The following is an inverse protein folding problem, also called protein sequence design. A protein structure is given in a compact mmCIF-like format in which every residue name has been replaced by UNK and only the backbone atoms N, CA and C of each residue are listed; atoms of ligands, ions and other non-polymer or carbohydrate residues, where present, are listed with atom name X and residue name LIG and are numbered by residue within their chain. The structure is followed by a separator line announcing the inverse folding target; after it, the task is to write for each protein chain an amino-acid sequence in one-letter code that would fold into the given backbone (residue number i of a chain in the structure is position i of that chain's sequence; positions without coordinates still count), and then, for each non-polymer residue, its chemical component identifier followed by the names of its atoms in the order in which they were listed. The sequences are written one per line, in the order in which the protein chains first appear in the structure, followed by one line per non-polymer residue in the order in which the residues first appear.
data_IF_888630733330
#
_entry.id   IF_888630733330
#
_cell.length_a   1.000
_cell.length_b   1.000
_cell.length_c   1.000
_cell.angle_alpha   90.00
_cell.angle_beta   90.00
_cell.angle_gamma   90.00
#
_symmetry.space_group_name_H-M   'P 1'
#
loop_
_entity.id
_entity.type
_entity.pdbx_description
1 polymer ?
#
# COMPACT_ATOMS: atom_id res chain seq x y z
N UNK A 1 9.26 1.55 8.32
CA UNK A 1 9.23 1.31 6.49
C UNK A 1 8.47 1.56 6.47
N UNK A 2 6.85 1.26 6.43
CA UNK A 2 5.71 1.81 5.99
C UNK A 2 5.37 3.28 5.75
N UNK A 3 6.48 3.78 6.87
CA UNK A 3 6.30 5.56 6.94
C UNK A 3 6.84 6.25 6.02
N UNK A 4 8.43 5.85 5.57
CA UNK A 4 9.26 5.90 4.31
C UNK A 4 8.36 5.42 2.98
N UNK A 5 7.81 4.47 3.14
CA UNK A 5 7.14 3.83 1.51
C UNK A 5 6.40 5.31 1.44
N UNK A 6 5.34 5.38 2.03
CA UNK A 6 3.99 6.34 2.05
C UNK A 6 4.86 7.61 1.71
N UNK A 7 5.46 8.37 2.02
CA UNK A 7 6.68 9.04 1.99
C UNK A 7 7.29 9.13 0.69
N UNK A 8 8.08 8.23 0.50
CA UNK A 8 8.37 8.00 -1.09
C UNK A 8 7.52 7.91 -2.43
N UNK A 9 6.82 7.38 -1.89
CA UNK A 9 5.04 7.49 -2.77
C UNK A 9 4.29 8.55 -3.32
N UNK A 10 3.95 9.44 -2.08
CA UNK A 10 3.57 10.97 -2.22
C UNK A 10 4.74 11.85 -2.58
N UNK A 11 5.99 11.70 -2.79
CA UNK A 11 6.88 12.61 -3.13
C UNK A 11 7.42 12.23 -4.33
N UNK A 12 7.41 11.48 -4.75
CA UNK A 12 7.37 10.56 -6.19
C UNK A 12 6.15 11.31 -7.40
N UNK A 13 5.49 11.37 -6.81
CA UNK A 13 3.78 12.00 -7.39
C UNK A 13 4.63 13.26 -7.63
N UNK A 14 4.54 13.89 -6.52
CA UNK A 14 4.51 15.60 -6.06
C UNK A 14 5.61 15.71 -7.56
N UNK A 15 6.95 14.99 -7.09
CA UNK A 15 7.77 16.06 -8.36
C UNK A 15 7.68 15.34 -9.53
N UNK A 16 7.23 14.50 -9.58
CA UNK A 16 6.36 14.24 -11.23
C UNK A 16 5.25 14.51 -11.58
N UNK A 17 4.65 15.60 -11.43
CA UNK A 17 4.07 16.63 -11.74
C UNK A 17 4.89 17.41 -12.89
N UNK A 18 5.80 17.59 -12.45
CA UNK A 18 6.95 18.54 -13.50
C UNK A 18 7.77 17.63 -14.26
N UNK A 19 7.80 16.67 -14.99
CA UNK A 19 8.35 15.43 -15.55
C UNK A 19 7.55 15.66 -16.45
N UNK A 20 8.63 15.35 -18.25
CA UNK A 20 7.96 15.28 -19.27
C UNK A 20 7.41 13.94 -19.41
N UNK A 21 6.08 13.52 -20.08
CA UNK A 21 5.35 12.82 -21.11
C UNK A 21 6.60 11.61 -20.72
N UNK A 22 6.05 10.34 -19.99
CA UNK A 22 6.42 8.94 -20.01
C UNK A 22 6.35 8.56 -21.27
N UNK A 23 7.04 7.63 -21.46
CA UNK A 23 7.00 6.36 -22.54
C UNK A 23 5.69 5.99 -23.12
N UNK A 24 4.80 5.84 -22.39
CA UNK A 24 3.21 5.61 -23.09
C UNK A 24 2.49 6.30 -24.25
N UNK A 25 2.74 5.93 -25.03
CA UNK A 25 2.01 6.66 -26.22
C UNK A 25 1.33 7.39 -26.20
N UNK A 26 1.10 8.85 -26.45
CA UNK A 26 -0.09 9.72 -27.07
C UNK A 26 -1.55 8.51 -27.17
N UNK A 27 -1.63 8.12 -28.03
CA UNK A 27 -2.85 7.40 -28.33
C UNK A 27 -2.79 5.86 -27.39
N UNK A 28 -2.24 5.83 -26.65
CA UNK A 28 -2.43 4.09 -25.85
C UNK A 28 -3.78 4.44 -25.30
N UNK A 29 -4.75 3.42 -25.44
CA UNK A 29 -6.29 3.24 -24.61
C UNK A 29 -6.16 3.30 -23.66
N UNK A 30 -6.63 4.30 -22.68
CA UNK A 30 -6.51 4.61 -21.20
C UNK A 30 -6.30 2.74 -20.02
N UNK A 31 -7.58 1.75 -20.38
CA UNK A 31 -7.52 0.64 -19.96
C UNK A 31 -5.40 -0.08 -20.07
N UNK A 32 -5.40 -0.19 -21.19
CA UNK A 32 -4.37 -0.56 -21.50
C UNK A 32 -2.96 -0.08 -20.51
N UNK A 33 -3.19 1.29 -20.68
CA UNK A 33 -2.38 2.22 -19.59
C UNK A 33 -2.15 1.51 -18.10
N UNK A 34 -3.36 1.53 -17.98
CA UNK A 34 -3.87 0.87 -16.32
C UNK A 34 -3.89 -0.32 -15.88
N UNK A 35 -4.15 -1.32 -17.08
CA UNK A 35 -3.55 -2.78 -17.09
C UNK A 35 -1.95 -3.03 -16.61
N UNK A 36 -1.29 -2.59 -17.40
CA UNK A 36 0.14 -2.57 -17.46
C UNK A 36 0.80 -1.64 -16.04
N UNK A 37 0.21 -0.89 -15.56
CA UNK A 37 0.68 -0.01 -14.17
C UNK A 37 0.22 -1.07 -13.02
N UNK A 38 -1.47 -1.45 -13.44
CA UNK A 38 -1.97 -2.28 -12.25
C UNK A 38 -1.51 -3.78 -12.07
N UNK A 39 -1.03 -4.37 -12.89
CA UNK A 39 -0.83 -6.32 -13.43
C UNK A 39 0.32 -5.89 -12.42
N UNK A 40 1.58 -5.53 -12.04
CA UNK A 40 2.71 -5.93 -11.32
C UNK A 40 2.04 -5.68 -9.91
N UNK A 41 0.91 -5.13 -9.54
CA UNK A 41 0.59 -5.16 -8.11
C UNK A 41 -0.41 -5.70 -7.72
N UNK A 42 -0.86 -6.46 -8.80
CA UNK A 42 -1.77 -7.69 -8.68
C UNK A 42 -0.80 -8.67 -8.39
N UNK A 43 -0.30 -8.99 -9.14
CA UNK A 43 0.66 -10.13 -9.05
C UNK A 43 1.15 -10.21 -7.90
N UNK A 44 2.03 -9.38 -7.22
CA UNK A 44 2.33 -9.59 -6.31
C UNK A 44 1.58 -9.32 -4.90
N UNK A 45 0.41 -8.93 -4.85
CA UNK A 45 -0.86 -8.96 -4.04
C UNK A 45 -1.15 -10.63 -3.79
N UNK A 46 -1.37 -11.23 -4.80
CA UNK A 46 -1.69 -12.48 -5.13
C UNK A 46 -0.66 -13.48 -4.35
N UNK A 47 0.96 -13.04 -5.06
CA UNK A 47 2.07 -14.02 -4.35
C UNK A 47 2.38 -13.33 -3.06
N UNK A 48 1.87 -12.16 -2.16
CA UNK A 48 1.67 -11.97 -0.43
C UNK A 48 0.53 -13.50 -0.11
N UNK A 49 -0.34 -13.09 -1.03
CA UNK A 49 -1.69 -13.79 -0.32
C UNK A 49 -2.00 -15.35 -0.15
N UNK A 50 -1.02 -15.67 -1.12
CA UNK A 50 -0.19 -17.26 -1.39
C UNK A 50 0.33 -17.76 -0.40
N UNK A 51 1.65 -16.69 -0.51
CA UNK A 51 3.03 -17.41 0.69
C UNK A 51 2.20 -16.81 2.03
N UNK A 52 0.98 -15.98 2.14
CA UNK A 52 0.78 -16.31 3.75
C UNK A 52 0.01 -17.00 4.17
N UNK A 53 -1.19 -17.87 3.00
CA UNK A 53 -1.82 -18.62 2.89
C UNK A 53 -1.26 -20.09 3.36
N UNK A 54 0.22 -19.99 3.00
CA UNK A 54 1.08 -21.35 3.14
C UNK A 54 1.53 -21.34 4.42
N UNK A 55 2.10 -20.56 4.24
CA UNK A 55 2.86 -20.41 6.01
C UNK A 55 1.73 -20.41 6.95
N UNK A 56 0.69 -20.27 7.27
CA UNK A 56 -0.60 -19.65 8.39
C UNK A 56 -0.68 -21.14 7.86
N UNK A 57 -0.92 -22.34 6.87
CA UNK A 57 -0.77 -23.49 7.10
C UNK A 57 0.18 -24.83 7.85
N UNK A 58 1.17 -24.13 7.25
CA UNK A 58 2.44 -24.92 7.96
C UNK A 58 2.44 -24.34 9.28
N UNK A 59 2.31 -23.08 10.18
CA UNK A 59 2.11 -23.00 11.18
C UNK A 59 0.95 -23.89 12.53
N UNK A 60 0.20 -23.98 11.80
CA UNK A 60 -1.32 -24.85 12.27
C UNK A 60 -0.94 -26.29 12.05
N UNK A 61 -0.16 -26.81 11.34
CA UNK A 61 0.13 -28.42 11.17
C UNK A 61 1.20 -28.37 11.89
N UNK A 62 2.78 -27.69 12.23
CA UNK A 62 3.96 -27.87 12.72
C UNK A 62 4.15 -27.58 13.29
N UNK A 63 3.59 -26.16 14.16
CA UNK A 63 3.73 -24.96 14.88
C UNK A 63 5.26 -24.17 14.25
N UNK A 64 5.90 -24.12 13.00
CA UNK A 64 6.48 -23.70 12.28
C UNK A 64 7.13 -22.15 12.97
N UNK A 65 7.71 -21.85 13.53
CA UNK A 65 8.15 -20.34 13.54
C UNK A 65 8.99 -19.87 12.71
N UNK A 66 9.48 -20.47 11.46
CA UNK A 66 10.44 -20.15 10.33
C UNK A 66 9.68 -19.58 9.52
N UNK A 67 8.39 -20.10 9.45
CA UNK A 67 7.13 -19.83 8.68
C UNK A 67 7.05 -18.31 8.62
N UNK A 68 6.76 -17.33 9.89
CA UNK A 68 6.56 -16.21 10.61
C UNK A 68 7.52 -15.46 9.83
N UNK A 69 8.61 -15.76 9.93
CA UNK A 69 10.02 -14.74 9.32
C UNK A 69 9.72 -15.08 8.10
N UNK A 70 9.82 -15.76 7.57
CA UNK A 70 9.45 -15.84 6.04
C UNK A 70 8.91 -15.14 5.15
N UNK A 71 7.23 -15.19 6.23
CA UNK A 71 5.95 -14.19 5.65
C UNK A 71 6.64 -12.90 5.70
N UNK A 72 6.94 -12.17 7.16
CA UNK A 72 7.16 -11.14 6.88
C UNK A 72 8.71 -10.30 6.01
N UNK A 73 9.69 -11.29 5.93
CA UNK A 73 10.52 -11.30 4.86
C UNK A 73 10.08 -10.99 3.59
N UNK A 74 9.39 -12.11 3.17
CA UNK A 74 8.78 -12.26 1.70
C UNK A 74 8.02 -10.94 1.13
N UNK A 75 7.17 -10.49 2.19
CA UNK A 75 6.22 -9.49 2.28
C UNK A 75 6.77 -8.14 2.42
N UNK A 76 8.10 -7.93 3.52
CA UNK A 76 9.27 -6.72 2.58
C UNK A 76 9.45 -6.75 1.93
N UNK A 77 10.40 -7.69 1.04
CA UNK A 77 10.56 -7.90 -0.21
C UNK A 77 9.43 -7.36 -1.34
N UNK A 78 8.25 -7.73 -0.83
CA UNK A 78 7.40 -7.73 -2.05
C UNK A 78 6.68 -6.25 -2.11
N UNK A 79 6.88 -5.60 -0.75
CA UNK A 79 6.69 -3.76 -0.59
C UNK A 79 7.68 -3.03 -1.06
N UNK A 80 8.93 -3.62 -0.91
CA UNK A 80 9.96 -3.13 -1.93
C UNK A 80 9.89 -3.28 -3.19
N UNK A 81 9.75 -4.01 -3.95
CA UNK A 81 9.44 -4.60 -5.34
C UNK A 81 8.32 -3.50 -5.81
N UNK A 82 7.23 -3.57 -5.04
CA UNK A 82 5.88 -2.63 -5.14
C UNK A 82 6.56 -1.23 -5.35
N UNK A 83 7.53 -0.62 -4.53
CA UNK A 83 7.54 0.98 -4.59
C UNK A 83 8.64 1.03 -5.75
N UNK A 84 9.75 0.17 -6.15
CA UNK A 84 10.51 0.19 -7.23
C UNK A 84 9.42 0.77 -8.07
N UNK A 85 8.44 -0.61 -8.43
CA UNK A 85 7.58 -0.42 -9.49
C UNK A 85 6.61 0.63 -9.71
N UNK A 86 6.07 1.60 -8.63
CA UNK A 86 5.33 2.15 -8.25
C UNK A 86 6.43 3.76 -9.03
N UNK A 87 7.44 3.86 -8.84
CA UNK A 87 8.68 4.77 -9.70
C UNK A 87 8.59 4.52 -10.85
N UNK A 88 8.48 3.55 -11.39
CA UNK A 88 8.70 2.74 -12.88
C UNK A 88 6.79 3.51 -13.37
N UNK A 89 6.22 3.01 -12.31
CA UNK A 89 5.03 3.55 -13.28
C UNK A 89 4.93 5.11 -13.39
N UNK A 90 5.18 6.05 -12.37
CA UNK A 90 5.06 7.37 -12.32
C UNK A 90 6.33 7.87 -13.47
N UNK A 91 7.89 7.64 -13.29
CA UNK A 91 8.66 8.52 -13.96
C UNK A 91 8.66 7.61 -15.47
N UNK A 92 8.95 6.80 -15.74
CA UNK A 92 8.98 5.56 -16.99
C UNK A 92 7.96 5.63 -17.89
N UNK A 93 6.32 5.27 -16.96
CA UNK A 93 5.10 4.89 -17.79
C UNK A 93 4.41 5.94 -17.79
N UNK A 94 4.42 7.42 -16.97
CA UNK A 94 3.82 8.24 -16.93
C UNK A 94 2.43 8.17 -16.55
N UNK A 95 2.38 7.57 -15.27
CA UNK A 95 1.00 7.50 -14.81
C UNK A 95 0.21 8.30 -14.32
N UNK A 96 0.99 9.38 -14.23
CA UNK A 96 -0.08 10.97 -13.51
C UNK A 96 -0.34 11.13 -14.86
N UNK A 97 0.13 11.31 -16.14
CA UNK A 97 -0.44 11.64 -17.16
C UNK A 97 -1.96 10.68 -17.24
N UNK A 98 -1.82 9.42 -17.12
CA UNK A 98 -2.79 8.49 -17.49
C UNK A 98 -3.81 8.80 -16.61
N UNK A 99 -3.92 9.13 -15.05
CA UNK A 99 -4.67 9.71 -14.15
C UNK A 99 -5.20 10.82 -14.78
N UNK A 100 -4.48 11.90 -15.26
CA UNK A 100 -4.80 12.85 -15.69
C UNK A 100 -6.07 12.90 -16.52
N UNK A 101 -5.75 12.07 -17.83
CA UNK A 101 -6.68 11.61 -18.88
C UNK A 101 -8.24 11.35 -18.39
N UNK A 102 -8.65 10.98 -17.49
CA UNK A 102 -9.41 10.46 -16.44
C UNK A 102 -10.01 11.37 -15.54
N UNK A 103 -9.45 12.19 -14.85
CA UNK A 103 -9.96 13.31 -13.39
C UNK A 103 -9.83 14.62 -14.11
N UNK A 104 -9.07 14.75 -15.83
CA UNK A 104 -9.06 16.21 -15.65
C UNK A 104 -8.25 16.82 -14.91
N UNK A 105 -7.56 18.50 -14.94
CA UNK A 105 -7.58 19.04 -14.54
C UNK A 105 -7.55 19.53 -12.67
N UNK A 106 -7.60 18.19 -11.61
CA UNK A 106 -7.89 17.98 -10.66
C UNK A 106 -6.43 17.51 -9.79
N UNK A 107 -5.44 18.32 -9.74
CA UNK A 107 -4.35 17.46 -9.13
C UNK A 107 -4.13 17.23 -8.17
N UNK A 108 -5.20 17.78 -7.01
CA UNK A 108 -5.04 16.12 -5.68
C UNK A 108 -5.78 15.14 -6.39
N UNK A 109 -6.66 14.86 -7.12
CA UNK A 109 -7.34 13.76 -7.41
C UNK A 109 -6.76 12.59 -8.39
N UNK A 110 -5.70 13.28 -9.30
CA UNK A 110 -4.74 12.56 -10.38
C UNK A 110 -3.89 11.79 -9.61
N UNK A 111 -3.32 12.96 -8.41
CA UNK A 111 -1.92 12.13 -7.54
C UNK A 111 -2.22 11.13 -6.50
N UNK A 112 -3.44 11.45 -6.20
CA UNK A 112 -4.24 10.39 -5.24
C UNK A 112 -4.26 8.83 -6.25
N UNK A 113 -4.95 9.18 -7.28
CA UNK A 113 -5.51 8.24 -8.35
C UNK A 113 -4.13 7.49 -8.79
N UNK A 114 -3.18 8.04 -9.03
CA UNK A 114 -1.43 7.57 -9.10
C UNK A 114 -0.76 6.62 -7.83
N UNK A 115 -0.96 7.22 -6.89
CA UNK A 115 -1.06 6.64 -5.69
C UNK A 115 -1.62 5.33 -5.36
N UNK A 116 -2.42 5.49 -5.80
CA UNK A 116 -3.59 4.67 -5.19
C UNK A 116 -2.96 2.71 -5.03
N UNK A 117 -2.86 2.50 -6.48
CA UNK A 117 -1.92 1.24 -6.39
C UNK A 117 -1.09 0.67 -5.45
N UNK A 118 -0.02 1.84 -5.30
CA UNK A 118 0.76 1.64 -3.84
C UNK A 118 0.54 0.89 -2.52
N UNK A 119 -0.72 2.07 -2.27
CA UNK A 119 -1.13 2.26 -0.97
C UNK A 119 -1.92 1.02 -0.90
N UNK A 120 -2.96 0.97 -1.96
CA UNK A 120 -3.75 -0.91 -2.04
C UNK A 120 -3.36 -2.31 -1.65
N UNK A 121 -1.91 -1.88 -2.39
CA UNK A 121 -1.17 -3.18 -2.25
C UNK A 121 -0.19 -2.85 -0.61
N UNK A 122 -0.10 -2.03 0.25
CA UNK A 122 0.29 -1.76 0.80
C UNK A 122 -0.21 -2.09 2.04
N UNK A 123 -1.98 -1.82 1.80
CA UNK A 123 -3.11 -1.94 2.98
C UNK A 123 -3.10 -3.85 2.58
N UNK A 124 -3.39 -4.52 1.74
CA UNK A 124 -3.77 -5.73 1.17
C UNK A 124 -2.61 -6.85 1.75
N UNK A 125 -1.11 -6.39 2.09
CA UNK A 125 -0.60 -7.23 2.53
C UNK A 125 -0.41 -7.25 4.00
N UNK A 126 -0.40 -6.19 4.52
CA UNK A 126 -1.63 -6.49 5.98
C UNK A 126 -2.76 -7.43 6.65
N UNK A 127 -3.52 -6.81 4.83
CA UNK A 127 -4.78 -7.71 5.32
C UNK A 127 -4.26 -9.68 5.18
N UNK A 128 -3.27 -9.80 4.71
CA UNK A 128 -2.87 -11.13 3.98
C UNK A 128 -1.98 -11.42 5.32
N UNK A 129 -1.28 -10.99 5.91
CA UNK A 129 -0.49 -11.14 7.76
C UNK A 129 -1.61 -11.05 8.07
N UNK A 130 -2.30 -10.45 8.57
CA UNK A 130 -3.29 -10.72 9.78
C UNK A 130 -3.87 -12.20 10.37
N UNK A 131 -3.75 -13.41 9.42
CA UNK A 131 -4.16 -14.63 10.24
C UNK A 131 -2.65 -15.15 10.77
N UNK A 132 -2.02 -14.92 10.25
CA UNK A 132 -0.70 -15.20 11.26
C UNK A 132 -0.14 -14.45 11.96
N UNK A 133 -0.97 -13.16 11.97
CA UNK A 133 -0.52 -11.76 14.02
C UNK A 133 -1.77 -12.44 14.83
N UNK A 134 -2.66 -13.14 14.45
CA UNK A 134 -3.60 -12.98 14.89
C UNK A 134 -3.04 -14.61 15.71
N UNK A 135 -2.44 -15.62 15.20
CA UNK A 135 -1.95 -16.90 15.98
C UNK A 135 -1.31 -16.62 16.70
N UNK A 136 -0.40 -15.62 16.41
CA UNK A 136 0.52 -15.24 17.22
C UNK A 136 0.12 -14.84 18.73
N UNK A 137 -0.56 -14.08 18.02
CA UNK A 137 -1.25 -13.13 19.74
C UNK A 137 -2.07 -14.50 20.49
N UNK A 138 -2.61 -15.45 19.68
CA UNK A 138 -3.68 -16.34 20.64
C UNK A 138 -2.48 -17.43 21.60
N UNK A 139 -1.28 -17.51 20.82
CA UNK A 139 0.03 -18.45 21.06
C UNK A 139 0.02 -17.27 22.65
N UNK A 140 0.62 -16.00 22.69
CA UNK A 140 1.04 -15.25 23.46
C UNK A 140 -0.46 -14.79 24.86
N UNK A 141 -1.54 -15.20 24.57
CA UNK A 141 -2.92 -15.14 25.18
C UNK A 141 -2.63 -16.22 25.92
N UNK A 142 -2.46 -17.53 25.74
CA UNK A 142 -2.38 -18.31 26.73
C UNK A 142 -1.27 -18.09 27.85
N UNK A 143 -0.39 -17.54 27.15
CA UNK A 143 0.58 -17.71 28.72
C UNK A 143 -0.09 -16.56 29.42
N UNK A 144 -0.57 -15.08 28.86
CA UNK A 144 -0.83 -14.77 29.65
C UNK A 144 -2.56 -15.02 30.77
N UNK A 145 -2.96 -15.73 30.04
CA UNK A 145 -3.99 -16.81 30.88
C UNK A 145 -3.39 -17.36 32.13
N UNK A 146 -1.99 -17.73 32.07
CA UNK A 146 -1.50 -18.70 32.86
C UNK A 146 -0.92 -17.52 33.91
N UNK A 147 -0.46 -16.59 33.29
CA UNK A 147 -0.21 -15.76 34.67
C UNK A 147 -1.14 -14.66 35.03
N UNK A 148 -2.55 -14.99 34.70
CA UNK A 148 -3.52 -14.33 35.46
C UNK A 148 -4.00 -12.74 34.86
N UNK A 149 -3.42 -12.43 34.01
CA UNK A 149 -3.73 -11.19 33.15
C UNK A 149 -4.84 -10.76 32.80
N UNK A 150 -5.12 -9.87 32.47
CA UNK A 150 -6.20 -9.30 32.08
C UNK A 150 -6.40 -9.69 30.08
N UNK A 151 -7.47 -10.13 29.42
CA UNK A 151 -7.49 -10.93 28.28
C UNK A 151 -8.37 -9.74 27.27
N UNK A 152 -7.38 -9.13 26.34
CA UNK A 152 -8.54 -8.39 25.39
C UNK A 152 -8.63 -9.34 24.00
N UNK A 153 -10.10 -9.00 23.77
CA UNK A 153 -9.86 -9.10 22.29
C UNK A 153 -9.67 -8.64 21.11
N UNK A 154 -9.12 -9.55 20.31
CA UNK A 154 -7.97 -9.39 19.06
C UNK A 154 -9.37 -8.58 17.72
N UNK A 155 -8.77 -7.27 17.30
CA UNK A 155 -9.76 -6.69 16.90
C UNK A 155 -10.09 -7.95 15.33
N UNK A 156 -11.43 -7.67 14.42
CA UNK A 156 -11.56 -8.52 13.45
C UNK A 156 -10.63 -7.84 11.96
N UNK A 157 -10.29 -8.36 10.81
CA UNK A 157 -9.28 -8.37 9.99
C UNK A 157 -9.26 -6.96 9.45
N UNK A 158 -10.95 -6.09 9.38
CA UNK A 158 -10.72 -5.05 8.53
C UNK A 158 -11.06 -3.75 9.36
N UNK A 159 -11.23 -4.15 10.58
CA UNK A 159 -10.75 -3.11 11.75
C UNK A 159 -9.23 -2.83 11.83
N UNK A 160 -8.34 -4.23 12.27
CA UNK A 160 -7.18 -4.33 12.45
C UNK A 160 -6.50 -3.30 10.94
N UNK A 161 -7.14 -3.69 9.98
CA UNK A 161 -6.08 -2.92 8.23
C UNK A 161 -7.06 -1.50 8.30
N UNK A 162 -8.08 -1.12 8.95
CA UNK A 162 -8.23 -0.06 9.34
C UNK A 162 -7.59 0.93 10.06
N UNK A 163 -6.85 0.45 11.35
CA UNK A 163 -6.48 0.88 12.58
C UNK A 163 -4.62 1.19 11.88
N UNK A 164 -4.61 0.32 11.15
CA UNK A 164 -2.83 0.63 10.42
C UNK A 164 -3.40 1.51 9.35
N UNK A 165 -4.31 1.35 8.62
CA UNK A 165 -4.40 2.86 7.85
C UNK A 165 -4.45 4.13 8.41
N UNK A 166 -5.21 4.10 9.62
CA UNK A 166 -5.54 5.44 10.03
C UNK A 166 -4.18 5.81 11.12
N UNK A 167 -3.74 4.95 11.63
CA UNK A 167 -2.10 5.35 12.11
C UNK A 167 -1.12 5.63 12.15
N UNK A 168 -1.07 4.80 10.21
CA UNK A 168 0.11 4.82 9.81
C UNK A 168 0.37 5.85 8.56
N UNK A 169 -0.95 5.94 8.15
CA UNK A 169 -1.49 6.70 6.55
C UNK A 169 -1.60 7.95 7.28
N UNK A 170 -2.77 8.00 7.76
CA UNK A 170 -3.25 9.72 8.22
C UNK A 170 -2.45 10.58 8.60
N UNK A 171 -1.46 10.16 9.57
CA UNK A 171 -0.20 11.23 10.20
C UNK A 171 0.45 11.50 8.74
N UNK A 172 0.65 10.91 7.95
CA UNK A 172 1.89 11.45 7.42
C UNK A 172 0.87 11.59 5.80
N UNK A 173 -0.07 11.18 5.53
CA UNK A 173 -0.70 11.35 4.20
C UNK A 173 -1.76 12.70 4.34
N UNK A 174 -1.81 13.12 5.70
CA UNK A 174 -3.19 14.46 6.40
C UNK A 174 -2.13 15.47 5.73
N UNK A 175 -1.16 15.79 6.18
CA UNK A 175 -0.15 16.74 6.14
C UNK A 175 -0.04 17.06 4.66
N UNK A 176 0.49 16.10 3.92
CA UNK A 176 0.42 16.23 2.90
C UNK A 176 -0.51 16.98 1.25
N UNK A 177 -1.57 16.42 1.79
CA UNK A 177 -2.78 16.05 1.23
C UNK A 177 -3.61 18.10 1.34
N UNK A 178 -3.45 18.13 2.83
CA UNK A 178 -3.41 19.42 2.94
C UNK A 178 -3.10 20.49 2.41
N UNK A 179 -1.66 20.27 2.48
CA UNK A 179 -0.53 21.25 1.21
C UNK A 179 -1.13 21.34 0.48
N UNK A 180 -1.23 19.93 -0.41
CA UNK A 180 -1.43 19.69 -1.93
C UNK A 180 -3.11 20.51 -2.51
N UNK A 181 -3.88 20.26 -1.17
CA UNK A 181 -5.29 20.65 -1.76
C UNK A 181 -5.23 22.18 -1.35
N UNK A 182 -4.65 22.97 -0.26
CA UNK A 182 -4.45 24.38 -0.33
C UNK A 182 -3.95 25.00 -1.44
N UNK A 183 -2.79 24.56 -2.07
CA UNK A 183 -2.27 24.70 -3.06
C UNK A 183 -3.01 25.13 -4.17
N UNK A 184 -3.83 24.05 -4.55
CA UNK A 184 -4.55 23.91 -5.39
C UNK A 184 -5.93 25.22 -5.10
N UNK A 185 -6.34 25.28 -4.53
CA UNK A 185 -7.08 26.22 -4.12
C UNK A 185 -6.76 27.52 -4.34
N UNK A 186 -5.59 28.16 -3.67
CA UNK A 186 -4.34 29.46 -3.92
C UNK A 186 -4.82 29.47 -5.32
N UNK A 187 -4.47 28.61 -6.21
CA UNK A 187 -4.17 28.40 -7.65
C UNK A 187 -5.52 28.41 -8.15
N UNK A 188 -6.61 28.06 -7.71
CA UNK A 188 -8.09 28.57 -8.54
C UNK A 188 -8.72 29.47 -7.72
N UNK A 189 -8.16 30.33 -6.84
CA UNK A 189 -8.79 31.69 -6.43
C UNK A 189 -8.07 33.11 -6.77
N UNK A 190 -6.94 32.70 -7.57
CA UNK A 190 -6.18 33.67 -8.25
C UNK A 190 -6.04 34.12 -9.21
N UNK A 191 -7.10 32.55 -10.45
CA UNK A 191 -7.95 32.92 -11.40
C UNK A 191 -9.25 33.10 -11.36
#
# INVERSE_FOLDING_TARGET
MSALYAIVVLVSVSIAGSAPDGLLPGGTPAWAGWAAVLAPFAVLGVLISLVSALCTRRIDRRGDGRAVVLAHRLTGWARFAALAWHIVCIFVLGGLGLARRITGDLVLVDELMAAAPAFALLLWSYRALYPIEKRIRAASLMRDLDEGRPIYAFPSGRRYVLSIARNNLSIMALPLVLILGWAELLDRAVL
#
